data_IF_388116439238
#
_entry.id   IF_388116439238
#
_cell.length_a   1.000
_cell.length_b   1.000
_cell.length_c   1.000
_cell.angle_alpha   90.00
_cell.angle_beta   90.00
_cell.angle_gamma   90.00
#
_symmetry.space_group_name_H-M   'P 1'
#
loop_
_entity.id
_entity.type
_entity.pdbx_description
1 polymer ?
#
# COMPACT_ATOMS: atom_id res chain seq x y z
N UNK A 1 16.62 -2.37 -19.20
CA UNK A 1 15.59 -3.53 -18.57
C UNK A 1 14.14 -3.64 -18.71
N UNK A 2 14.01 -4.53 -19.70
CA UNK A 2 12.18 -4.63 -19.47
C UNK A 2 12.22 -4.79 -17.92
N UNK A 3 10.72 -3.62 -17.73
CA UNK A 3 10.12 -4.22 -16.41
C UNK A 3 9.78 -5.52 -16.27
N UNK A 4 9.91 -6.32 -15.31
CA UNK A 4 9.57 -8.13 -14.88
C UNK A 4 7.89 -7.62 -14.82
N UNK A 5 7.35 -8.98 -15.16
CA UNK A 5 5.58 -8.92 -14.93
C UNK A 5 5.73 -9.08 -13.46
N UNK A 6 4.69 -8.98 -12.61
CA UNK A 6 4.32 -9.31 -11.21
C UNK A 6 3.85 -10.30 -11.90
N UNK A 7 4.20 -11.77 -10.99
CA UNK A 7 3.79 -13.18 -10.29
C UNK A 7 3.52 -13.04 -9.50
N UNK A 8 2.61 -14.29 -9.39
CA UNK A 8 1.80 -14.14 -7.90
C UNK A 8 2.44 -15.04 -6.90
N UNK A 9 3.90 -15.30 -7.23
CA UNK A 9 4.83 -15.67 -5.94
C UNK A 9 5.73 -14.38 -5.39
N UNK A 10 6.03 -13.11 -6.55
CA UNK A 10 6.60 -11.95 -5.92
C UNK A 10 5.89 -11.20 -5.27
N UNK A 11 4.37 -10.94 -5.57
CA UNK A 11 2.90 -10.50 -4.81
C UNK A 11 3.22 -11.18 -3.50
N UNK A 12 3.30 -12.77 -3.55
CA UNK A 12 3.21 -13.39 -2.05
C UNK A 12 4.11 -12.91 -0.76
N UNK A 13 5.59 -13.05 -1.55
CA UNK A 13 6.65 -12.97 -0.68
C UNK A 13 6.43 -11.16 -0.03
N UNK A 14 6.26 -10.57 -0.86
CA UNK A 14 6.43 -8.94 -0.42
C UNK A 14 5.28 -8.52 0.49
N UNK A 15 4.20 -9.16 0.42
CA UNK A 15 2.55 -9.40 1.39
C UNK A 15 2.88 -9.29 2.41
N UNK A 16 3.37 -10.86 2.76
CA UNK A 16 3.38 -11.24 4.46
C UNK A 16 3.99 -10.17 5.12
N UNK A 17 5.55 -10.04 5.17
CA UNK A 17 5.35 -9.05 6.01
C UNK A 17 5.70 -7.08 6.35
N UNK A 18 5.17 -7.14 5.07
CA UNK A 18 4.90 -5.30 5.11
C UNK A 18 3.19 -5.52 5.34
N UNK A 19 2.45 -6.90 5.42
CA UNK A 19 1.08 -6.56 6.01
C UNK A 19 1.09 -6.30 7.46
N UNK A 20 2.10 -7.42 7.65
CA UNK A 20 2.26 -7.94 9.30
C UNK A 20 3.09 -6.36 10.46
N UNK A 21 3.92 -5.99 9.18
CA UNK A 21 4.58 -4.48 10.34
C UNK A 21 3.60 -3.13 9.84
N UNK A 22 2.80 -3.21 9.12
CA UNK A 22 1.70 -2.44 9.25
C UNK A 22 0.63 -2.24 9.96
N UNK A 23 -0.27 -3.35 10.21
CA UNK A 23 -1.02 -3.67 11.53
C UNK A 23 -0.71 -3.52 12.31
N UNK A 24 1.15 -3.72 12.85
CA UNK A 24 1.20 -3.25 14.34
C UNK A 24 2.12 -2.31 14.57
N UNK A 25 2.71 -1.80 13.28
CA UNK A 25 3.57 -0.71 14.35
C UNK A 25 2.76 0.99 13.33
N UNK A 26 2.14 1.00 12.16
CA UNK A 26 1.16 1.82 11.52
C UNK A 26 -0.15 1.66 11.85
N UNK A 27 -0.86 0.67 12.98
CA UNK A 27 -1.92 0.41 12.95
C UNK A 27 -3.29 1.67 12.44
N UNK A 28 -3.12 2.51 12.60
CA UNK A 28 -4.01 4.01 11.97
C UNK A 28 -4.50 3.37 10.74
N UNK A 29 -3.17 3.09 9.63
CA UNK A 29 -3.29 3.07 8.26
C UNK A 29 -3.63 1.85 8.15
N UNK A 30 -3.80 0.91 8.98
CA UNK A 30 -4.55 -0.58 8.69
C UNK A 30 -5.94 -0.23 9.13
N UNK A 31 -5.82 0.28 10.10
CA UNK A 31 -7.62 0.79 10.40
C UNK A 31 -8.54 1.08 9.75
N UNK A 32 -7.63 2.37 8.86
CA UNK A 32 -8.04 3.12 8.06
C UNK A 32 -8.45 2.98 6.55
N UNK A 33 -7.37 1.62 5.98
CA UNK A 33 -7.81 1.07 5.14
C UNK A 33 -8.98 0.09 5.03
N UNK A 34 -9.18 -0.66 6.29
CA UNK A 34 -10.21 -1.52 6.75
C UNK A 34 -11.45 -1.17 6.87
N UNK A 35 -11.52 0.02 7.19
CA UNK A 35 -12.99 1.14 7.25
C UNK A 35 -13.09 1.35 6.32
N UNK A 36 -12.41 2.12 5.41
CA UNK A 36 -12.67 2.54 3.65
C UNK A 36 -13.30 1.00 3.46
N UNK A 37 -12.32 0.17 3.25
CA UNK A 37 -12.63 -0.79 2.48
C UNK A 37 -13.82 -1.68 2.96
N UNK A 38 -14.33 -3.30 3.15
CA UNK A 38 -14.96 -3.88 3.76
C UNK A 38 -14.64 -4.28 4.65
N UNK A 39 -14.77 -4.84 5.88
CA UNK A 39 -13.95 -5.21 7.20
C UNK A 39 -13.87 -6.80 7.14
N UNK A 40 -14.40 -7.29 6.13
CA UNK A 40 -14.78 -9.00 6.31
C UNK A 40 -13.73 -8.78 4.75
N UNK A 41 -13.51 -8.16 3.69
CA UNK A 41 -11.67 -8.17 2.54
C UNK A 41 -10.59 -8.78 3.41
N UNK A 42 -10.29 -9.94 2.70
CA UNK A 42 -9.14 -10.13 2.78
C UNK A 42 -7.91 -9.34 2.21
N UNK A 43 -7.53 -8.47 3.16
CA UNK A 43 -6.51 -7.15 2.28
C UNK A 43 -5.16 -7.70 2.90
N UNK A 44 -4.34 -7.29 1.89
CA UNK A 44 -3.18 -7.33 1.85
C UNK A 44 -1.99 -5.92 1.66
N UNK A 45 -0.98 -5.85 2.55
CA UNK A 45 -0.42 -4.59 1.86
C UNK A 45 0.72 -4.47 1.42
N UNK A 46 1.20 -4.28 0.49
CA UNK A 46 2.11 -4.69 -0.69
C UNK A 46 3.03 -3.00 -0.89
N UNK A 47 4.36 -3.20 -0.48
CA UNK A 47 5.12 -2.33 0.39
C UNK A 47 4.51 -0.86 1.00
N UNK A 48 5.62 -0.42 1.71
CA UNK A 48 5.43 0.84 2.43
C UNK A 48 6.70 1.71 2.38
N UNK A 49 5.96 3.19 2.16
CA UNK A 49 7.33 3.94 2.06
C UNK A 49 7.14 4.73 2.71
N UNK A 50 7.41 6.12 3.74
CA UNK A 50 7.55 6.59 4.54
C UNK A 50 8.67 7.39 3.61
N UNK A 51 7.44 8.85 3.56
CA UNK A 51 8.33 10.12 3.30
C UNK A 51 9.25 10.62 3.65
N UNK A 52 10.62 10.66 3.45
CA UNK A 52 11.53 11.41 4.20
C UNK A 52 11.60 13.00 4.24
N UNK A 53 11.09 13.52 3.38
CA UNK A 53 11.11 14.79 3.46
C UNK A 53 9.57 15.41 3.90
N UNK A 54 8.31 14.29 4.65
CA UNK A 54 7.11 14.87 5.18
C UNK A 54 6.95 13.54 6.25
N UNK A 55 7.24 13.70 7.07
CA UNK A 55 7.15 12.71 8.09
C UNK A 55 6.11 12.77 8.59
N UNK A 56 5.27 11.07 8.56
CA UNK A 56 3.99 10.77 8.51
C UNK A 56 3.35 10.63 7.31
N UNK A 57 3.51 10.85 6.01
CA UNK A 57 3.20 10.61 4.95
C UNK A 57 3.21 9.36 4.39
N UNK A 58 2.64 8.43 4.02
CA UNK A 58 2.94 7.27 3.52
C UNK A 58 2.43 6.87 2.11
N UNK A 59 3.32 5.91 1.82
CA UNK A 59 2.53 5.35 0.13
C UNK A 59 2.58 4.08 0.04
N UNK A 60 2.08 3.51 -0.92
CA UNK A 60 2.37 1.64 -1.35
C UNK A 60 1.01 1.48 -1.65
N UNK A 61 0.85 0.18 -2.04
CA UNK A 61 -0.18 -0.60 -2.44
C UNK A 61 -1.06 -1.88 -1.49
N UNK A 62 -2.29 -1.70 -1.88
CA UNK A 62 -3.16 -2.54 -1.11
C UNK A 62 -3.84 -3.54 -2.10
N UNK A 63 -3.23 -5.11 -1.74
CA UNK A 63 -4.32 -5.66 -2.56
C UNK A 63 -5.31 -6.48 -1.88
N UNK A 64 -6.53 -6.29 -2.61
CA UNK A 64 -8.06 -7.02 -1.74
C UNK A 64 -8.15 -8.34 -2.53
N UNK A 65 -7.96 -9.61 -1.91
CA UNK A 65 -7.74 -10.82 -2.19
C UNK A 65 -9.34 -11.07 -2.63
N UNK A 66 -9.99 -10.60 -1.82
CA UNK A 66 -11.81 -10.88 -1.95
C UNK A 66 -12.31 -10.67 -3.13
N UNK A 67 -12.01 -9.22 -3.84
CA UNK A 67 -12.22 -8.70 -5.29
C UNK A 67 -11.80 -8.77 -5.88
N UNK A 68 -10.54 -9.41 -5.75
CA UNK A 68 -9.36 -9.41 -6.85
C UNK A 68 -9.11 -7.80 -7.26
N UNK A 69 -8.38 -6.87 -6.21
CA UNK A 69 -8.32 -5.49 -6.87
C UNK A 69 -7.22 -5.01 -6.19
N UNK A 70 -6.36 -3.83 -6.85
CA UNK A 70 -5.20 -3.14 -6.12
C UNK A 70 -5.24 -2.10 -6.07
N UNK A 71 -4.96 -1.18 -5.20
CA UNK A 71 -5.72 0.33 -4.46
C UNK A 71 -4.31 1.01 -4.57
N UNK A 72 -3.87 1.85 -4.95
CA UNK A 72 -2.84 2.51 -4.67
C UNK A 72 -2.82 3.74 -3.24
N UNK A 73 -2.99 3.41 -2.17
CA UNK A 73 -3.11 4.86 -1.02
C UNK A 73 -1.77 5.53 -1.13
N UNK A 74 -2.68 6.76 -0.43
CA UNK A 74 -1.39 7.71 0.39
C UNK A 74 -2.21 7.73 1.18
N UNK A 75 -1.01 7.73 2.22
CA UNK A 75 -1.74 8.05 3.59
C UNK A 75 -0.77 9.15 4.66
N UNK A 76 -1.76 10.05 4.96
CA UNK A 76 -1.45 10.95 6.14
C UNK A 76 -1.58 10.69 7.17
N UNK A 77 -0.72 10.66 8.36
CA UNK A 77 -1.22 9.82 10.12
C UNK A 77 -0.07 11.54 10.86
N UNK A 78 -0.67 12.43 11.10
CA UNK A 78 -0.77 13.28 11.98
C UNK A 78 -0.61 13.20 12.98
N UNK A 79 0.70 13.20 13.72
CA UNK A 79 0.74 12.29 15.06
C UNK A 79 -0.27 12.70 16.03
N UNK A 80 -1.06 14.05 16.15
CA UNK A 80 -1.78 14.53 17.12
C UNK A 80 -2.90 14.09 16.65
N UNK A 81 -2.88 13.09 16.06
CA UNK A 81 -4.28 11.96 15.35
C UNK A 81 -5.76 13.08 15.00
N UNK A 82 -5.26 14.15 15.08
CA UNK A 82 -6.66 15.10 14.36
C UNK A 82 -6.73 15.30 12.94
N UNK A 83 -6.12 15.02 12.15
CA UNK A 83 -6.25 14.91 10.78
C UNK A 83 -5.70 14.04 10.02
N UNK A 84 -6.12 12.93 10.04
CA UNK A 84 -6.10 11.69 9.16
C UNK A 84 -6.54 11.41 7.87
N UNK A 85 -5.31 11.16 7.07
CA UNK A 85 -6.49 11.37 5.66
C UNK A 85 -5.90 10.23 4.37
N UNK A 86 -6.84 9.33 4.48
CA UNK A 86 -6.76 8.28 3.36
C UNK A 86 -7.03 8.01 2.04
N UNK A 87 -6.12 8.29 0.90
CA UNK A 87 -6.36 8.21 -0.75
C UNK A 87 -6.43 6.77 -0.90
N UNK A 88 -7.14 6.36 -1.15
CA UNK A 88 -7.57 5.07 -1.97
C UNK A 88 -7.77 5.13 -3.53
N UNK A 89 -7.01 4.52 -4.68
CA UNK A 89 -6.86 4.91 -5.81
C UNK A 89 -6.90 3.12 -6.76
N UNK A 90 -8.13 2.70 -7.04
CA UNK A 90 -7.80 1.39 -7.65
C UNK A 90 -7.08 1.21 -9.05
N UNK A 91 -6.53 0.54 -9.26
CA UNK A 91 -5.64 0.76 -9.97
C UNK A 91 -5.58 -0.85 -11.48
N UNK A 92 -5.53 -1.15 -12.19
CA UNK A 92 -5.45 -2.52 -13.24
C UNK A 92 -4.09 -3.13 -12.65
N UNK A 93 -4.61 -4.53 -12.41
CA UNK A 93 -3.71 -5.18 -12.24
C UNK A 93 -2.37 -5.45 -13.41
N UNK A 94 -3.15 -5.25 -14.21
CA UNK A 94 -2.13 -5.92 -15.90
C UNK A 94 -1.67 -4.71 -16.12
N UNK A 95 -1.97 -3.33 -15.47
CA UNK A 95 -0.88 -2.27 -15.77
C UNK A 95 0.29 -2.09 -14.91
N UNK A 96 0.18 -2.75 -14.03
CA UNK A 96 1.18 -2.70 -13.03
C UNK A 96 2.68 -3.82 -13.19
N UNK A 97 3.56 -3.18 -13.10
CA UNK A 97 4.65 -3.86 -12.93
C UNK A 97 6.04 -4.18 -11.94
N UNK A 98 6.57 -5.19 -11.65
CA UNK A 98 7.28 -4.86 -10.53
C UNK A 98 8.18 -3.85 -10.08
N UNK A 99 8.20 -2.90 -11.06
CA UNK A 99 8.83 -1.60 -11.18
C UNK A 99 7.60 -0.70 -10.18
N UNK A 100 6.76 -0.89 -10.58
CA UNK A 100 5.77 0.31 -9.71
C UNK A 100 5.59 -0.28 -8.64
N UNK A 101 5.73 -1.52 -8.46
CA UNK A 101 5.34 -2.18 -6.52
C UNK A 101 6.29 -1.83 -6.38
N UNK A 102 7.85 -2.90 -6.75
CA UNK A 102 9.16 -2.72 -6.08
C UNK A 102 10.19 -1.30 -5.53
N UNK A 103 9.67 -0.86 -7.10
CA UNK A 103 10.83 0.37 -7.28
C UNK A 103 9.39 1.82 -6.98
N UNK A 104 8.10 1.86 -6.12
CA UNK A 104 7.56 2.32 -5.95
C UNK A 104 7.57 3.84 -6.39
N UNK A 105 7.00 4.48 -7.07
CA UNK A 105 8.07 5.55 -7.91
C UNK A 105 8.36 6.40 -7.27
N UNK A 106 9.99 5.80 -6.88
CA UNK A 106 11.14 6.68 -6.08
C UNK A 106 11.38 8.09 -6.78
N UNK A 107 10.62 8.36 -7.46
CA UNK A 107 10.85 9.54 -9.17
C UNK A 107 9.33 10.62 -8.32
N UNK A 108 8.20 9.84 -7.77
CA UNK A 108 7.25 10.97 -7.24
C UNK A 108 7.63 11.47 -5.96
N UNK A 109 8.80 11.55 -4.89
CA UNK A 109 9.05 11.74 -4.00
C UNK A 109 10.45 12.54 -3.79
N UNK A 110 11.22 12.93 -5.07
CA UNK A 110 12.28 14.21 -5.46
C UNK A 110 11.52 14.95 -5.52
#
# INVERSE_FOLDING_TARGET
MLPKELTAKILLESVLECTDFIANEVSNLYNAVIEKLKQDDEIFFMNFVEDEHKKDDYYGYVYNKTNRKIYEYAFHDDKLMKNRKLSLVEKKIEELTTKDILELPIINLL
#
